data_IF_413874306928
#
_entry.id   IF_413874306928
#
_cell.length_a   1.000
_cell.length_b   1.000
_cell.length_c   1.000
_cell.angle_alpha   90.00
_cell.angle_beta   90.00
_cell.angle_gamma   90.00
#
_symmetry.space_group_name_H-M   'P 1'
#
loop_
_entity.id
_entity.type
_entity.pdbx_description
1 polymer ?
#
# COMPACT_ATOMS: atom_id res chain seq x y z
N UNK A 1 2.69 -7.10 3.71
CA UNK A 1 3.39 -6.57 2.92
C UNK A 1 5.10 -6.23 3.24
N UNK A 2 5.44 -6.64 2.34
CA UNK A 2 6.97 -5.56 2.29
C UNK A 2 7.56 -5.42 1.21
N UNK A 3 7.96 -3.50 1.30
CA UNK A 3 8.63 -2.84 0.15
C UNK A 3 9.95 -2.15 0.55
N UNK A 4 10.39 -1.39 -0.39
CA UNK A 4 11.62 -1.06 -0.32
C UNK A 4 10.98 0.53 0.04
N UNK A 5 11.52 1.41 0.91
CA UNK A 5 11.58 2.89 0.66
C UNK A 5 12.76 3.33 0.23
N UNK A 6 12.69 3.44 -0.74
CA UNK A 6 14.24 4.48 -1.91
C UNK A 6 14.59 5.68 -0.67
N UNK A 7 15.91 6.44 -0.97
CA UNK A 7 16.49 7.63 -0.44
C UNK A 7 15.15 8.90 -0.76
N UNK A 8 14.98 9.03 -2.16
CA UNK A 8 13.75 9.79 -2.29
C UNK A 8 12.75 9.60 -1.79
N UNK A 9 12.08 8.72 -0.58
CA UNK A 9 10.92 8.64 0.23
C UNK A 9 9.68 7.78 -0.79
N UNK A 10 10.36 7.18 -1.71
CA UNK A 10 9.28 6.70 -2.69
C UNK A 10 9.21 4.88 -2.59
N UNK A 11 8.51 4.16 -2.71
CA UNK A 11 8.41 3.07 -2.59
C UNK A 11 8.70 2.17 -3.59
N UNK A 12 9.33 1.20 -3.98
CA UNK A 12 10.17 -0.04 -4.45
C UNK A 12 9.95 -1.46 -4.17
N UNK A 13 9.81 -2.18 -4.99
CA UNK A 13 10.28 -3.93 -4.54
C UNK A 13 9.02 -4.26 -3.68
N UNK A 14 7.94 -3.86 -3.89
CA UNK A 14 6.65 -4.50 -3.07
C UNK A 14 6.60 -6.08 -3.72
N UNK A 15 6.15 -6.50 -2.55
CA UNK A 15 6.04 -8.16 -2.46
C UNK A 15 4.48 -8.46 -1.40
N UNK A 16 4.12 -9.32 -1.65
CA UNK A 16 3.04 -9.81 -0.50
C UNK A 16 3.77 -11.13 0.57
N UNK A 17 4.09 -10.61 1.64
CA UNK A 17 4.74 -11.93 2.53
C UNK A 17 3.92 -12.90 3.04
N UNK A 18 2.38 -12.63 3.18
CA UNK A 18 1.46 -13.73 3.04
C UNK A 18 0.61 -13.61 1.75
N UNK A 19 -0.05 -14.02 0.74
CA UNK A 19 -0.82 -13.65 -0.33
C UNK A 19 -1.91 -13.60 0.88
N UNK A 20 -2.76 -12.49 -0.19
CA UNK A 20 -4.52 -12.64 0.13
C UNK A 20 -5.32 -14.00 -0.10
N UNK A 21 -4.87 -14.64 -0.77
CA UNK A 21 -5.63 -15.89 -1.65
C UNK A 21 -5.85 -15.42 -3.32
N UNK A 22 -5.91 -13.97 -3.47
CA UNK A 22 -6.21 -13.17 -4.52
C UNK A 22 -4.70 -12.77 -5.19
N UNK A 23 -4.24 -13.09 -6.29
CA UNK A 23 -3.07 -12.49 -7.24
C UNK A 23 -3.71 -11.39 -7.79
N UNK A 24 -5.00 -10.74 -8.11
CA UNK A 24 -5.16 -8.96 -8.79
C UNK A 24 -5.49 -8.41 -7.49
N UNK A 25 -5.94 -8.91 -6.36
CA UNK A 25 -5.72 -7.67 -5.13
C UNK A 25 -4.72 -7.96 -4.41
N UNK A 26 -3.37 -8.88 -4.59
CA UNK A 26 -2.07 -8.95 -3.83
C UNK A 26 -1.40 -7.86 -4.76
N UNK A 27 -1.43 -7.40 -6.17
CA UNK A 27 -0.97 -7.33 -7.47
C UNK A 27 -1.57 -5.37 -7.32
N UNK A 28 -2.39 -5.45 -7.24
CA UNK A 28 -3.37 -3.89 -6.86
C UNK A 28 -2.63 -3.20 -5.71
N UNK A 29 -2.66 -3.90 -4.59
CA UNK A 29 -2.17 -3.18 -3.26
C UNK A 29 -0.99 -2.67 -3.32
N UNK A 30 0.40 -3.57 -3.85
CA UNK A 30 1.13 -3.18 -4.03
C UNK A 30 1.02 -2.25 -5.49
N UNK A 31 0.55 -2.03 -6.38
CA UNK A 31 0.50 -1.05 -7.10
C UNK A 31 0.40 0.44 -6.50
N UNK A 32 -0.94 0.42 -5.41
CA UNK A 32 -1.18 1.74 -5.09
C UNK A 32 -0.37 1.81 -4.05
N UNK A 33 0.87 0.76 -3.32
CA UNK A 33 1.83 1.91 -2.62
C UNK A 33 2.06 1.92 -3.10
N UNK A 34 2.73 1.71 -4.38
CA UNK A 34 4.08 2.39 -5.27
C UNK A 34 3.38 3.53 -5.25
N UNK A 35 2.59 3.77 -6.09
CA UNK A 35 1.76 5.09 -6.47
C UNK A 35 1.28 6.13 -5.32
N UNK A 36 1.44 6.04 -3.69
CA UNK A 36 0.59 6.77 -3.39
C UNK A 36 1.05 6.72 -2.27
N UNK A 37 2.30 5.77 -1.96
CA UNK A 37 2.87 6.26 -0.25
C UNK A 37 4.11 7.31 -0.33
N UNK A 38 4.28 7.67 0.42
CA UNK A 38 5.47 8.99 0.16
C UNK A 38 5.87 9.09 1.70
N UNK A 39 7.10 8.51 1.62
CA UNK A 39 8.01 8.30 2.96
C UNK A 39 8.74 9.57 3.39
N UNK A 40 9.35 9.94 4.63
CA UNK A 40 10.39 10.52 4.73
C UNK A 40 11.60 9.47 4.96
N UNK A 41 12.68 9.67 4.26
CA UNK A 41 13.40 8.37 3.84
C UNK A 41 13.87 8.23 5.42
N UNK A 42 14.70 7.00 5.49
CA UNK A 42 15.32 6.99 6.60
C UNK A 42 16.94 7.50 6.50
N UNK A 43 17.59 7.57 7.49
CA UNK A 43 19.07 8.86 7.35
C UNK A 43 20.03 7.61 8.24
N UNK A 44 20.82 7.39 7.94
CA UNK A 44 22.39 6.83 8.63
C UNK A 44 23.17 8.32 9.90
N UNK A 45 24.02 7.45 10.47
CA UNK A 45 24.48 8.25 11.64
C UNK A 45 25.08 9.95 11.23
N UNK A 46 25.35 9.67 9.70
CA UNK A 46 25.63 11.19 9.18
C UNK A 46 24.76 12.21 8.87
N UNK A 47 23.24 11.86 8.92
CA UNK A 47 22.16 12.14 8.51
C UNK A 47 22.04 11.85 7.09
N UNK A 48 22.84 11.36 6.28
CA UNK A 48 22.19 11.27 5.01
C UNK A 48 20.95 9.70 4.61
N UNK A 49 20.14 10.41 3.81
CA UNK A 49 19.11 9.44 3.29
C UNK A 49 19.34 8.61 2.98
N UNK A 50 18.94 7.07 3.35
CA UNK A 50 19.20 5.88 3.03
C UNK A 50 17.86 4.93 2.55
N UNK A 51 17.67 3.99 2.46
CA UNK A 51 17.09 2.81 1.81
C UNK A 51 16.73 2.37 2.60
N UNK A 52 15.16 1.80 2.96
CA UNK A 52 14.79 0.96 4.25
C UNK A 52 13.72 0.60 3.39
N UNK A 53 13.44 -1.17 4.54
CA UNK A 53 12.45 -2.23 4.18
C UNK A 53 11.26 -1.71 5.48
N UNK A 54 10.26 -1.95 5.04
CA UNK A 54 8.91 -2.06 5.50
C UNK A 54 8.29 -2.89 5.66
N UNK A 55 7.99 -3.82 6.69
CA UNK A 55 6.86 -5.00 6.60
C UNK A 55 5.85 -4.50 7.63
N UNK A 56 4.47 -4.50 6.67
CA UNK A 56 3.24 -4.48 7.41
C UNK A 56 1.87 -5.25 6.99
N UNK A 57 0.96 -5.50 7.78
CA UNK A 57 -0.22 -5.92 7.11
C UNK A 57 -1.18 -5.10 6.40
N UNK A 58 -1.89 -5.56 5.50
CA UNK A 58 -2.83 -4.86 4.74
C UNK A 58 -3.87 -5.76 4.48
N UNK A 59 -4.99 -5.60 5.76
CA UNK A 59 -6.48 -5.87 5.06
C UNK A 59 -7.16 -4.65 4.11
N UNK A 60 -7.94 -5.12 3.27
CA UNK A 60 -9.24 -4.81 2.61
C UNK A 60 -10.67 -5.36 3.37
N UNK A 61 -11.31 -4.53 3.21
CA UNK A 61 -12.66 -4.20 3.56
C UNK A 61 -13.84 -4.28 2.58
N UNK A 62 -14.32 -4.97 2.17
CA UNK A 62 -15.43 -4.96 1.12
C UNK A 62 -16.04 -4.15 1.59
N UNK A 63 -17.05 -2.93 1.59
CA UNK A 63 -17.92 -2.21 2.37
C UNK A 63 -19.11 -2.09 1.34
N UNK A 64 -19.91 -3.26 1.83
CA UNK A 64 -21.36 -3.40 1.01
C UNK A 64 -22.43 -2.21 1.42
N UNK A 65 -21.82 -0.86 0.58
CA UNK A 65 -22.49 0.19 1.14
C UNK A 65 -24.18 0.10 0.12
N UNK A 66 -25.13 -0.20 1.40
CA UNK A 66 -26.00 -0.11 0.21
C UNK A 66 -26.42 1.01 -0.46
N UNK A 67 -26.81 0.48 -1.96
CA UNK A 67 -26.99 1.66 -2.71
C UNK A 67 -28.25 2.98 -2.31
N UNK A 68 -27.35 3.53 -2.25
CA UNK A 68 -29.19 4.29 -1.47
C UNK A 68 -30.24 4.29 -2.35
N UNK A 69 -31.06 3.17 -1.68
CA UNK A 69 -32.41 2.91 -2.57
C UNK A 69 -32.78 3.73 -2.91
N UNK A 70 -33.14 3.83 -4.42
CA UNK A 70 -33.41 4.64 -5.37
C UNK A 70 -35.09 4.87 -4.68
N UNK A 71 -35.49 6.21 -4.21
CA UNK A 71 -36.25 6.96 -4.11
C UNK A 71 -37.31 6.40 -5.35
N UNK A 72 -38.36 6.09 -4.85
CA UNK A 72 -39.80 5.77 -6.09
C UNK A 72 -40.38 6.55 -6.11
N UNK A 73 -40.05 6.82 -7.66
CA UNK A 73 -40.84 7.87 -8.14
C UNK A 73 -42.59 7.79 -7.80
N UNK A 74 -42.74 9.06 -7.90
CA UNK A 74 -44.63 8.95 -7.24
C UNK A 74 -45.28 8.10 -8.35
#
# INVERSE_FOLDING_TARGET
MRYIVAEAGRVTDCTATTSSGNVELDETTCRLIRERFRFKPSKDEDGRPVSSIIIENHSWIIDERPEPTATPAP
#
